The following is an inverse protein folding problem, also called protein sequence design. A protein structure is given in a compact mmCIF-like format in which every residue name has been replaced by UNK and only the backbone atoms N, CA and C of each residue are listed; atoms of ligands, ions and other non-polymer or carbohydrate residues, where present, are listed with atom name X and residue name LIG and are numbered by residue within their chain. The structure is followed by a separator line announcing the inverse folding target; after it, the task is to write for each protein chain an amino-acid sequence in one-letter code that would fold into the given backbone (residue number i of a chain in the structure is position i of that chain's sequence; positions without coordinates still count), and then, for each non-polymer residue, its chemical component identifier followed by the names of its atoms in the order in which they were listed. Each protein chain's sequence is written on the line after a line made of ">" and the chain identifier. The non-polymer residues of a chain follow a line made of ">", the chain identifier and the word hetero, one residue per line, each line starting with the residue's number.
data_IF_629910221123
#
_entry.id   IF_629910221123
#
_cell.length_a   1.000
_cell.length_b   1.000
_cell.length_c   1.000
_cell.angle_alpha   90.00
_cell.angle_beta   90.00
_cell.angle_gamma   90.00
#
_symmetry.space_group_name_H-M   'P 1'
#
loop_
_entity.id
_entity.type
_entity.pdbx_description
1 polymer ?
#
# COMPACT_ATOMS: atom_id res chain seq x y z
N UNK A 1 -15.24 -5.39 -9.56
CA UNK A 1 -15.38 -4.73 -11.13
C UNK A 1 -14.37 -4.84 -12.05
N UNK A 2 -13.47 -5.66 -11.57
CA UNK A 2 -12.54 -5.58 -12.83
C UNK A 2 -13.16 -6.42 -13.66
N UNK A 3 -13.69 -7.81 -13.79
CA UNK A 3 -14.46 -8.54 -14.81
C UNK A 3 -15.42 -7.44 -15.62
N UNK A 4 -15.94 -6.69 -14.67
CA UNK A 4 -16.61 -6.21 -15.57
C UNK A 4 -16.59 -4.44 -16.49
N UNK A 5 -15.38 -4.56 -16.60
CA UNK A 5 -15.24 -3.70 -17.69
C UNK A 5 -13.55 -3.94 -18.20
N UNK A 6 -13.35 -5.32 -18.06
CA UNK A 6 -12.31 -5.94 -19.20
C UNK A 6 -12.27 -5.80 -20.36
N UNK A 7 -13.46 -5.57 -21.19
CA UNK A 7 -13.39 -5.38 -22.23
C UNK A 7 -13.35 -4.46 -22.92
N UNK A 8 -12.95 -3.18 -21.74
CA UNK A 8 -12.67 -1.67 -22.08
C UNK A 8 -10.89 -1.65 -22.19
N UNK A 9 -10.26 -2.01 -22.52
CA UNK A 9 -9.06 -2.44 -21.54
C UNK A 9 -8.29 -1.39 -20.70
N UNK A 10 -9.22 -1.86 -19.46
CA UNK A 10 -9.09 -0.57 -18.29
C UNK A 10 -8.52 -1.54 -16.66
N UNK A 11 -7.31 -1.67 -16.09
CA UNK A 11 -6.94 -2.27 -15.17
C UNK A 11 -7.85 -1.88 -14.05
N UNK A 12 -7.96 -2.43 -13.27
CA UNK A 12 -8.75 -2.56 -11.74
C UNK A 12 -7.62 -3.20 -10.62
N UNK A 13 -7.33 -2.75 -9.47
CA UNK A 13 -6.54 -2.56 -8.31
C UNK A 13 -7.57 -2.37 -7.25
N UNK A 14 -6.92 -3.33 -5.91
CA UNK A 14 -7.26 -2.76 -4.59
C UNK A 14 -5.91 -2.54 -3.81
N UNK A 15 -6.04 -1.51 -2.99
CA UNK A 15 -4.66 -1.02 -2.26
C UNK A 15 -5.04 -1.20 -1.02
N UNK A 16 -4.78 -2.67 0.21
CA UNK A 16 -4.65 -3.23 1.16
C UNK A 16 -4.05 -2.52 2.04
N UNK A 17 -3.90 -1.05 2.83
CA UNK A 17 -2.40 -0.93 3.50
C UNK A 17 -2.84 -1.29 5.46
N UNK A 18 -2.00 -1.73 5.86
CA UNK A 18 -1.57 -1.98 6.93
C UNK A 18 -1.87 -0.35 8.27
N UNK A 19 -1.51 -0.19 9.20
CA UNK A 19 -1.35 0.71 10.07
C UNK A 19 -0.56 1.72 9.22
N UNK A 20 -1.38 2.95 9.15
CA UNK A 20 -0.32 4.10 8.68
C UNK A 20 -0.45 5.04 9.44
N UNK A 21 1.00 6.41 9.47
CA UNK A 21 0.49 7.24 10.20
C UNK A 21 0.39 8.25 9.58
N UNK A 22 -0.30 9.07 10.43
CA UNK A 22 -0.83 10.75 9.67
C UNK A 22 -0.67 11.67 10.77
N UNK A 23 -0.60 12.73 10.09
CA UNK A 23 0.01 13.80 9.27
C UNK A 23 0.63 13.58 8.18
N UNK A 24 -0.13 13.90 6.92
CA UNK A 24 0.98 13.81 5.73
C UNK A 24 1.74 15.21 5.93
N UNK A 25 3.28 15.20 5.94
CA UNK A 25 4.31 16.31 6.26
C UNK A 25 4.05 17.28 5.37
N UNK A 26 3.65 18.78 5.96
CA UNK A 26 3.72 19.80 5.53
C UNK A 26 4.74 20.62 4.42
N UNK A 27 5.62 19.26 4.39
CA UNK A 27 7.11 19.78 3.77
C UNK A 27 6.97 18.59 2.40
N UNK A 28 8.13 18.51 1.10
CA UNK A 28 8.69 17.61 0.09
C UNK A 28 8.15 16.03 0.86
N UNK A 29 7.91 15.60 0.02
CA UNK A 29 7.50 14.15 0.36
C UNK A 29 8.91 13.34 0.09
N UNK A 30 9.18 12.64 1.08
CA UNK A 30 10.75 12.15 1.56
C UNK A 30 10.54 10.35 1.19
N UNK A 31 11.11 10.10 0.49
CA UNK A 31 11.14 8.69 0.11
C UNK A 31 11.03 8.52 1.46
N UNK A 32 10.41 6.98 1.39
CA UNK A 32 10.35 5.68 2.97
C UNK A 32 11.34 5.80 3.32
N UNK A 33 11.23 5.13 4.83
CA UNK A 33 12.06 4.46 5.25
C UNK A 33 12.03 2.93 4.61
N UNK A 34 13.46 2.37 4.04
CA UNK A 34 13.45 1.28 3.60
C UNK A 34 13.04 -0.35 4.97
N UNK A 35 13.07 0.03 6.29
CA UNK A 35 12.78 -0.57 7.51
C UNK A 35 11.25 -0.81 7.20
N UNK A 36 11.10 -2.51 7.34
CA UNK A 36 9.42 -2.89 7.46
C UNK A 36 8.74 -2.69 9.36
N UNK A 37 10.24 -2.59 9.91
CA UNK A 37 9.28 -2.14 11.98
C UNK A 37 8.98 -0.97 12.11
N UNK A 38 8.08 -0.67 11.44
CA UNK A 38 7.48 0.44 11.35
C UNK A 38 6.07 1.12 11.13
N UNK A 39 5.62 2.04 11.61
CA UNK A 39 3.90 2.88 11.06
C UNK A 39 4.39 2.77 9.73
N UNK A 40 3.92 2.41 8.80
CA UNK A 40 3.35 2.93 7.16
C UNK A 40 3.16 4.30 7.16
N UNK A 41 3.74 4.82 5.89
CA UNK A 41 3.85 6.34 6.01
C UNK A 41 2.88 6.29 4.65
N UNK A 42 1.85 7.36 4.13
CA UNK A 42 1.07 7.62 3.23
C UNK A 42 1.62 7.51 1.47
N UNK A 43 3.61 8.02 1.81
CA UNK A 43 4.31 7.63 0.52
C UNK A 43 4.28 6.06 0.30
N UNK A 44 4.15 5.09 1.29
CA UNK A 44 4.75 4.02 0.98
C UNK A 44 3.11 2.98 0.20
N UNK A 45 1.95 4.00 0.41
CA UNK A 45 0.66 3.63 -0.22
C UNK A 45 0.99 4.17 -2.07
N UNK A 46 1.33 5.34 -1.93
CA UNK A 46 1.75 6.11 -2.76
C UNK A 46 2.43 5.86 -3.83
N UNK A 47 3.88 4.86 -3.89
CA UNK A 47 4.44 4.59 -4.59
C UNK A 47 3.65 2.70 -5.19
N UNK A 48 3.39 2.15 -4.36
CA UNK A 48 2.76 1.26 -4.74
C UNK A 48 1.36 1.24 -5.71
N UNK A 49 0.68 2.77 -5.32
CA UNK A 49 -0.66 3.15 -6.20
C UNK A 49 0.33 4.10 -7.81
N UNK A 50 1.28 4.36 -7.76
CA UNK A 50 2.21 4.66 -8.37
C UNK A 50 2.57 3.62 -9.59
N UNK A 51 3.39 2.60 -8.98
CA UNK A 51 3.60 1.49 -9.99
C UNK A 51 2.32 0.43 -10.25
N UNK A 52 0.95 0.65 -9.27
CA UNK A 52 -0.37 -0.35 -10.54
C UNK A 52 -0.77 0.46 -11.50
N UNK A 53 -0.37 2.13 -11.21
CA UNK A 53 -1.04 3.27 -12.59
C UNK A 53 -0.10 3.09 -13.68
N UNK A 54 1.55 2.74 -13.85
CA UNK A 54 2.43 2.64 -14.27
C UNK A 54 2.22 1.62 -15.42
N UNK A 55 3.12 1.78 -16.85
CA UNK A 55 3.36 0.29 -17.89
C UNK A 55 4.37 -0.95 -17.07
N UNK A 56 4.88 -0.49 -15.71
CA UNK A 56 5.44 -2.00 -15.62
C UNK A 56 4.42 -2.77 -14.78
N UNK A 57 3.00 -2.33 -14.63
CA UNK A 57 2.49 -3.61 -14.01
C UNK A 57 1.28 -3.38 -15.47
N UNK A 58 1.61 -3.48 -16.78
CA UNK A 58 0.72 -3.70 -17.61
C UNK A 58 -0.28 -4.79 -17.85
N UNK A 59 0.67 -5.57 -17.48
CA UNK A 59 0.13 -7.05 -17.39
C UNK A 59 -0.76 -7.28 -15.87
N UNK A 60 -1.26 -6.39 -14.93
CA UNK A 60 -1.66 -6.79 -13.96
C UNK A 60 -2.54 -6.47 -13.74
N UNK A 61 -3.96 -6.82 -13.55
CA UNK A 61 -5.37 -6.52 -13.05
C UNK A 61 -6.07 -7.08 -12.19
N UNK A 62 -6.56 -6.74 -11.01
CA UNK A 62 -7.17 -7.90 -10.38
C UNK A 62 -6.44 -7.97 -9.11
N UNK A 63 -5.28 -7.65 -8.79
CA UNK A 63 -4.39 -7.67 -7.76
C UNK A 63 -5.27 -7.14 -6.54
N UNK A 64 -5.56 -7.19 -4.85
CA UNK A 64 -5.64 -6.87 -3.71
C UNK A 64 -3.85 -7.04 -3.28
N UNK A 65 -3.16 -5.96 -3.60
CA UNK A 65 -1.74 -5.78 -2.89
C UNK A 65 -2.13 -4.98 -1.51
N UNK A 66 -1.82 -6.05 -0.58
CA UNK A 66 -1.29 -5.80 1.16
C UNK A 66 -0.05 -4.81 0.87
N UNK A 67 0.04 -3.49 1.60
CA UNK A 67 0.95 -2.62 1.90
C UNK A 67 1.24 -2.17 3.59
N UNK A 68 1.82 -3.40 4.12
CA UNK A 68 1.36 -3.54 5.67
C UNK A 68 3.20 -3.40 6.34
N UNK A 69 4.33 -3.72 5.74
CA UNK A 69 5.59 -3.62 6.39
C UNK A 69 5.36 -5.23 6.67
N UNK A 70 4.54 -6.54 6.43
CA UNK A 70 3.87 -7.59 6.83
C UNK A 70 3.28 -7.70 8.21
N UNK A 71 2.73 -7.01 8.40
CA UNK A 71 2.00 -6.57 9.85
C UNK A 71 0.88 -7.74 10.00
N UNK A 72 0.21 -7.91 8.61
CA UNK A 72 -0.65 -9.17 8.51
C UNK A 72 -0.18 -10.65 8.55
N UNK A 73 1.41 -11.05 8.55
CA UNK A 73 2.03 -12.16 8.65
C UNK A 73 2.23 -12.27 10.54
N UNK A 74 1.98 -11.70 11.42
CA UNK A 74 2.03 -11.80 12.50
C UNK A 74 0.77 -11.72 13.62
N UNK A 75 0.16 -12.28 14.12
CA UNK A 75 -0.80 -12.18 14.68
C UNK A 75 -0.62 -11.19 16.05
N UNK A 76 0.67 -11.04 16.38
CA UNK A 76 1.11 -10.54 17.88
C UNK A 76 2.07 -9.58 17.25
N UNK A 77 2.00 -8.92 16.01
CA UNK A 77 2.64 -7.62 15.68
C UNK A 77 3.37 -6.76 16.39
N UNK A 78 4.66 -6.69 16.77
CA UNK A 78 5.11 -5.79 17.55
C UNK A 78 4.31 -4.35 17.41
N UNK A 79 4.30 -3.91 16.36
CA UNK A 79 3.60 -2.55 15.97
C UNK A 79 2.57 -2.33 16.57
N UNK A 80 1.10 -3.26 16.14
CA UNK A 80 0.33 -3.44 16.69
C UNK A 80 -0.46 -3.09 18.07
N UNK A 81 0.87 -4.31 18.93
CA UNK A 81 0.95 -3.85 20.36
C UNK A 81 1.34 -2.28 20.34
N UNK A 82 1.90 -1.84 19.95
CA UNK A 82 2.69 -0.01 20.28
C UNK A 82 1.15 0.56 19.93
N UNK A 83 0.61 0.29 18.60
CA UNK A 83 -0.34 1.33 18.33
C UNK A 83 -1.91 0.84 19.36
N UNK A 84 -1.91 -0.24 19.70
CA UNK A 84 -3.54 -0.20 20.24
C UNK A 84 -3.53 -0.31 22.00
N UNK A 85 -2.43 -0.28 22.45
CA UNK A 85 -2.31 -0.01 23.95
C UNK A 85 -2.35 1.26 24.94
#
# INVERSE_FOLDING_TARGET
>A
MAKKIYNKNIRVHALCPGIIWDPLPDRAIAPASAQLERLGNPIDVAYAALWLCSDEAAWVTGLELTIDGGDSLFIDSPIRREVLA
#
